data_IF_765483943235
#
_entry.id   IF_765483943235
#
_cell.length_a   1.000
_cell.length_b   1.000
_cell.length_c   1.000
_cell.angle_alpha   90.00
_cell.angle_beta   90.00
_cell.angle_gamma   90.00
#
_symmetry.space_group_name_H-M   'P 1'
#
loop_
_entity.id
_entity.type
_entity.pdbx_description
1 polymer ?
#
# COMPACT_ATOMS: atom_id res chain seq x y z
N UNK A 1 9.47 -26.53 -0.87
CA UNK A 1 8.14 -25.51 -1.74
C UNK A 1 8.07 -24.41 -1.87
N UNK A 2 7.67 -24.07 -2.74
CA UNK A 2 7.95 -22.09 -2.84
C UNK A 2 7.37 -21.29 -1.79
N UNK A 3 8.18 -20.40 -1.25
CA UNK A 3 7.43 -20.04 0.16
C UNK A 3 6.87 -18.54 -0.99
N UNK A 4 5.67 -18.42 -0.97
CA UNK A 4 4.93 -17.33 -1.42
C UNK A 4 4.46 -16.03 -0.39
N UNK A 5 4.53 -14.50 -0.94
CA UNK A 5 4.00 -13.92 -0.25
C UNK A 5 2.98 -13.06 -1.65
N UNK A 6 2.13 -12.90 -0.63
CA UNK A 6 0.90 -11.68 -1.63
C UNK A 6 1.43 -10.21 -0.69
N UNK A 7 1.57 -9.44 -2.22
CA UNK A 7 1.96 -8.16 -2.02
C UNK A 7 1.21 -7.36 -2.48
N UNK A 8 0.83 -6.21 -1.97
CA UNK A 8 -0.08 -5.12 -2.74
C UNK A 8 0.17 -3.82 -2.78
N UNK A 9 -0.16 -3.46 -4.10
CA UNK A 9 0.15 -1.79 -4.41
C UNK A 9 0.22 -0.68 -3.66
N UNK A 10 0.53 0.65 -3.60
CA UNK A 10 0.11 1.15 -2.77
C UNK A 10 -0.57 2.24 -3.76
N UNK A 11 -1.33 3.66 -3.41
CA UNK A 11 -2.00 4.53 -4.33
C UNK A 11 -0.91 5.46 -5.33
N UNK A 12 -2.02 5.66 -6.08
CA UNK A 12 -1.40 5.77 -7.93
C UNK A 12 -1.28 4.89 -8.48
N UNK A 13 -1.59 3.74 -8.55
CA UNK A 13 -2.11 2.38 -8.96
C UNK A 13 -3.84 2.62 -9.34
N UNK A 14 -4.47 2.98 -8.72
CA UNK A 14 -6.05 3.58 -9.14
C UNK A 14 -6.37 3.09 -10.59
N UNK A 15 -7.34 2.70 -11.14
CA UNK A 15 -7.24 2.43 -13.01
C UNK A 15 -9.04 2.68 -12.62
N UNK A 16 -9.67 2.64 -13.04
CA UNK A 16 -11.35 2.63 -14.22
C UNK A 16 -10.97 1.31 -14.50
N UNK A 17 -12.27 0.58 -14.21
CA UNK A 17 -12.29 -0.82 -14.01
C UNK A 17 -11.49 -1.88 -13.64
N UNK A 18 -10.88 -1.80 -12.42
CA UNK A 18 -9.84 -2.01 -11.46
C UNK A 18 -11.16 -3.33 -11.04
N UNK A 19 -10.51 -4.38 -10.93
CA UNK A 19 -11.78 -5.37 -10.45
C UNK A 19 -12.72 -6.40 -11.19
N UNK A 20 -13.27 -5.04 -12.08
CA UNK A 20 -14.58 -5.02 -13.08
C UNK A 20 -15.10 -6.69 -13.03
N UNK A 21 -13.83 -8.10 -13.96
CA UNK A 21 -13.86 -9.00 -14.41
C UNK A 21 -14.61 -9.57 -13.33
N UNK A 22 -13.78 -9.44 -12.06
CA UNK A 22 -13.86 -10.83 -10.89
C UNK A 22 -14.93 -10.24 -10.27
N UNK A 23 -15.83 -8.58 -10.31
CA UNK A 23 -16.66 -8.63 -10.14
C UNK A 23 -18.17 -9.05 -11.05
N UNK A 24 -18.22 -9.07 -12.27
CA UNK A 24 -19.06 -10.09 -13.07
C UNK A 24 -18.99 -11.31 -13.06
N UNK A 25 -17.81 -12.12 -13.23
CA UNK A 25 -17.58 -13.09 -13.45
C UNK A 25 -17.62 -13.97 -12.44
N UNK A 26 -17.27 -13.87 -11.16
CA UNK A 26 -17.15 -14.55 -9.45
C UNK A 26 -18.12 -14.06 -8.92
N UNK A 27 -18.79 -15.18 -7.76
CA UNK A 27 -19.20 -14.58 -6.89
C UNK A 27 -18.61 -14.20 -5.66
N UNK A 28 -17.83 -14.59 -5.41
CA UNK A 28 -16.57 -13.85 -4.35
C UNK A 28 -16.51 -12.41 -4.75
N UNK A 29 -15.76 -12.16 -6.31
CA UNK A 29 -15.57 -10.61 -6.49
C UNK A 29 -16.96 -10.19 -5.89
N UNK A 30 -18.59 -10.34 -6.67
CA UNK A 30 -19.42 -9.85 -6.57
C UNK A 30 -20.01 -9.50 -5.25
N UNK A 31 -19.66 -10.56 -4.39
CA UNK A 31 -20.06 -10.10 -3.14
C UNK A 31 -19.22 -9.21 -2.31
N UNK A 32 -17.82 -9.14 -2.30
CA UNK A 32 -17.71 -8.31 -1.85
C UNK A 32 -17.13 -7.22 -1.96
N UNK A 33 -17.59 -6.76 -3.66
CA UNK A 33 -18.36 -4.96 -4.08
C UNK A 33 -19.50 -5.05 -3.59
N UNK A 34 -20.72 -5.78 -3.42
CA UNK A 34 -21.93 -5.63 -3.19
C UNK A 34 -21.43 -4.70 -1.90
N UNK A 35 -21.16 -6.05 -0.73
CA UNK A 35 -20.91 -4.87 0.88
C UNK A 35 -19.76 -4.25 0.74
N UNK A 36 -19.03 -3.88 0.14
CA UNK A 36 -18.32 -2.63 0.10
C UNK A 36 -19.59 -1.69 -0.33
N UNK A 37 -20.22 -1.55 -1.12
CA UNK A 37 -21.38 -0.90 -1.62
C UNK A 37 -22.24 -0.28 -0.15
N UNK A 38 -22.80 -1.44 0.58
CA UNK A 38 -23.50 -1.13 2.05
C UNK A 38 -22.68 -0.70 2.67
N UNK A 39 -21.54 -1.11 3.19
CA UNK A 39 -20.25 -0.42 4.00
C UNK A 39 -20.08 1.11 3.63
N UNK A 40 -20.13 1.29 2.70
CA UNK A 40 -19.94 2.67 1.87
C UNK A 40 -21.32 3.49 2.30
N UNK A 41 -22.36 3.19 1.54
CA UNK A 41 -23.54 3.85 1.31
C UNK A 41 -23.40 4.74 -0.39
N UNK A 42 -22.44 4.43 -0.80
CA UNK A 42 -22.16 4.94 -2.22
C UNK A 42 -22.07 3.26 -2.85
N UNK A 43 -22.18 3.35 -4.27
CA UNK A 43 -21.82 2.21 -5.41
C UNK A 43 -20.64 2.31 -5.44
N UNK A 44 -19.64 1.21 -4.84
CA UNK A 44 -18.26 0.59 -4.88
C UNK A 44 -18.57 0.05 -6.88
N UNK A 45 -19.36 -0.33 -7.82
CA UNK A 45 -18.70 -0.81 -8.93
C UNK A 45 -18.82 0.61 -9.60
N UNK A 46 -19.27 1.52 -9.45
CA UNK A 46 -19.69 2.46 -10.40
C UNK A 46 -18.55 3.44 -9.97
N UNK A 47 -18.11 3.45 -8.55
CA UNK A 47 -16.59 4.15 -8.28
C UNK A 47 -15.57 3.55 -8.48
N UNK A 48 -15.38 2.18 -9.44
CA UNK A 48 -14.49 1.34 -9.97
C UNK A 48 -14.17 0.93 -11.32
N UNK A 49 -15.90 0.99 -11.49
CA UNK A 49 -15.74 0.64 -13.17
C UNK A 49 -16.31 1.52 -14.03
N UNK A 50 -16.85 2.85 -13.51
CA UNK A 50 -16.74 3.82 -14.66
C UNK A 50 -16.11 5.33 -14.36
N UNK A 51 -15.95 5.76 -15.59
CA UNK A 51 -15.28 7.27 -15.15
C UNK A 51 -15.70 8.29 -14.66
N UNK A 52 -15.13 8.48 -13.51
CA UNK A 52 -15.51 9.69 -12.51
C UNK A 52 -14.44 10.46 -11.51
N UNK A 53 -14.36 11.32 -11.71
CA UNK A 53 -13.95 12.18 -10.84
C UNK A 53 -13.15 11.81 -9.26
N UNK A 54 -14.06 11.40 -8.61
CA UNK A 54 -13.89 10.79 -7.07
C UNK A 54 -13.13 9.63 -7.04
N UNK A 55 -12.67 8.60 -7.95
CA UNK A 55 -11.59 7.43 -7.57
C UNK A 55 -10.10 8.17 -7.08
N UNK A 56 -10.04 9.13 -7.95
CA UNK A 56 -8.52 9.99 -7.40
C UNK A 56 -8.79 10.66 -6.05
N UNK A 57 -9.77 10.66 -5.51
CA UNK A 57 -9.95 11.75 -4.07
C UNK A 57 -9.60 10.74 -3.16
N UNK A 58 -8.86 11.09 -2.16
CA UNK A 58 -7.57 9.83 -1.35
C UNK A 58 -8.85 9.08 -0.36
N UNK A 59 -10.02 9.85 -0.19
CA UNK A 59 -10.86 8.97 0.33
C UNK A 59 -11.73 8.02 -0.06
N UNK A 60 -11.88 8.06 -1.24
CA UNK A 60 -12.44 7.24 -1.87
C UNK A 60 -11.75 6.72 -3.06
N UNK A 61 -10.32 6.69 -2.88
CA UNK A 61 -9.24 5.96 -3.54
C UNK A 61 -8.69 4.86 -2.55
N UNK A 62 -8.75 4.55 -1.45
CA UNK A 62 -8.22 4.28 -0.74
C UNK A 62 -9.50 2.72 -0.45
N UNK A 63 -10.35 3.40 -0.22
CA UNK A 63 -11.69 2.04 0.14
C UNK A 63 -11.52 1.05 -1.02
N UNK A 64 -11.66 1.85 -2.79
CA UNK A 64 -11.79 1.40 -3.78
C UNK A 64 -10.73 0.20 -4.23
N UNK A 65 -9.24 0.84 -3.68
CA UNK A 65 -8.69 -0.05 -4.14
C UNK A 65 -8.24 -1.39 -3.17
N UNK A 66 -8.61 -1.21 -1.90
CA UNK A 66 -8.83 -2.58 -0.89
C UNK A 66 -9.97 -3.36 -1.07
N UNK A 67 -11.18 -2.82 -1.59
CA UNK A 67 -11.99 -3.52 -2.10
C UNK A 67 -11.77 -4.65 -3.04
N UNK A 68 -10.96 -3.85 -4.08
CA UNK A 68 -10.55 -4.78 -5.71
C UNK A 68 -9.58 -5.89 -5.11
N UNK A 69 -8.45 -5.23 -4.34
CA UNK A 69 -7.16 -6.26 -4.27
C UNK A 69 -7.91 -7.63 -3.15
N UNK A 70 -8.72 -7.22 -2.35
CA UNK A 70 -9.37 -8.11 -1.38
C UNK A 70 -10.25 -8.91 -2.30
N UNK A 71 -10.93 -8.29 -3.59
CA UNK A 71 -12.19 -9.43 -4.30
C UNK A 71 -10.87 -10.09 -4.91
N UNK A 72 -10.06 -9.45 -5.81
CA UNK A 72 -8.77 -10.57 -6.60
C UNK A 72 -8.24 -11.44 -5.46
N UNK A 73 -7.84 -11.12 -4.65
CA UNK A 73 -7.53 -12.05 -2.89
C UNK A 73 -7.92 -13.56 -3.09
N UNK A 74 -9.18 -13.19 -2.37
CA UNK A 74 -10.32 -14.09 -2.36
C UNK A 74 -9.95 -14.94 -3.50
N UNK A 75 -10.73 -14.56 -4.56
CA UNK A 75 -11.13 -15.21 -5.68
C UNK A 75 -9.72 -16.42 -6.18
N UNK A 76 -8.06 -15.87 -6.13
CA UNK A 76 -7.11 -15.99 -5.92
C UNK A 76 -7.10 -17.47 -4.68
N UNK A 77 -7.02 -17.20 -3.73
CA UNK A 77 -7.00 -18.29 -2.80
C UNK A 77 -8.49 -19.53 -2.89
N UNK A 78 -9.42 -19.17 -3.25
CA UNK A 78 -10.28 -19.88 -3.63
C UNK A 78 -10.01 -21.00 -4.97
N UNK A 79 -8.73 -20.51 -5.53
CA UNK A 79 -8.45 -21.28 -6.72
C UNK A 79 -6.77 -21.84 -6.04
N UNK A 80 -6.72 -22.14 -4.81
CA UNK A 80 -5.95 -22.64 -4.18
C UNK A 80 -4.48 -22.04 -3.90
N UNK A 81 -4.15 -20.69 -4.26
CA UNK A 81 -3.34 -19.93 -4.22
C UNK A 81 -3.46 -19.44 -2.91
N UNK A 82 -2.87 -19.67 -1.94
CA UNK A 82 -2.63 -19.16 -0.65
C UNK A 82 -0.93 -18.72 -0.35
N UNK A 83 -0.75 -17.32 -0.04
CA UNK A 83 0.49 -16.83 0.69
C UNK A 83 0.90 -17.99 2.11
N UNK A 84 2.37 -17.59 2.42
CA UNK A 84 2.89 -18.09 3.50
C UNK A 84 3.09 -16.78 4.04
N UNK A 85 3.29 -15.42 3.40
CA UNK A 85 3.20 -14.56 4.12
C UNK A 85 2.45 -13.31 3.36
N UNK A 86 2.24 -12.19 4.00
CA UNK A 86 1.46 -11.29 3.44
C UNK A 86 1.77 -9.49 3.75
N UNK A 87 2.24 -8.50 2.58
CA UNK A 87 3.05 -7.38 3.12
C UNK A 87 2.17 -6.37 1.96
N UNK A 88 1.96 -4.97 2.36
CA UNK A 88 0.81 -4.12 1.54
C UNK A 88 1.80 -2.74 1.97
N UNK A 89 1.56 -1.99 0.33
CA UNK A 89 2.35 -0.71 0.44
C UNK A 89 1.54 0.32 0.91
N UNK A 90 1.71 0.97 2.09
CA UNK A 90 0.38 2.13 2.70
C UNK A 90 -0.91 1.86 2.86
N UNK A 91 -1.62 2.57 2.56
CA UNK A 91 -3.40 1.97 2.40
C UNK A 91 -3.49 -0.08 2.56
N UNK A 92 -2.48 0.13 1.33
CA UNK A 92 -3.15 -2.04 1.13
C UNK A 92 -2.22 -2.21 2.57
N UNK A 93 -1.46 -2.12 3.43
CA UNK A 93 -1.46 -2.98 3.99
C UNK A 93 -2.75 -3.34 5.00
N UNK A 94 -3.07 -2.80 5.06
CA UNK A 94 -4.91 -3.56 5.40
C UNK A 94 -5.45 -4.62 4.63
N UNK A 95 -4.87 -4.82 2.98
CA UNK A 95 -4.80 -5.56 2.58
C UNK A 95 -4.18 -7.07 2.75
N UNK A 96 -3.02 -6.59 3.55
CA UNK A 96 -2.11 -7.90 3.95
C UNK A 96 -2.61 -8.18 5.31
N UNK A 97 -3.37 -7.02 6.38
CA UNK A 97 -3.88 -7.83 7.73
C UNK A 97 -5.01 -8.88 7.22
N UNK A 98 -5.77 -8.48 6.64
CA UNK A 98 -6.71 -9.22 5.90
C UNK A 98 -6.70 -10.69 5.21
N UNK A 99 -5.46 -10.74 4.46
CA UNK A 99 -4.78 -11.63 4.33
C UNK A 99 -4.33 -12.82 5.40
N UNK A 100 -3.66 -12.24 5.98
CA UNK A 100 -3.02 -12.73 7.37
C UNK A 100 -4.17 -12.99 8.95
N UNK A 101 -5.56 -12.71 8.34
CA UNK A 101 -6.80 -12.73 9.09
C UNK A 101 -7.34 -11.81 10.64
N UNK A 102 -5.76 -11.15 10.76
CA UNK A 102 -5.93 -10.12 11.23
C UNK A 102 -7.30 -9.56 11.13
N UNK A 103 -7.48 -9.01 10.71
CA UNK A 103 -8.92 -8.01 10.23
C UNK A 103 -9.84 -8.45 9.24
N UNK A 104 -11.00 -8.21 9.55
CA UNK A 104 -12.31 -8.38 8.49
C UNK A 104 -11.94 -7.72 7.17
N UNK A 105 -12.46 -8.57 6.07
CA UNK A 105 -12.51 -7.66 4.81
C UNK A 105 -12.97 -6.29 4.89
N UNK A 106 -14.17 -6.73 5.71
CA UNK A 106 -15.42 -5.63 5.73
C UNK A 106 -14.56 -4.34 6.83
N UNK A 107 -14.29 -4.63 8.05
CA UNK A 107 -13.58 -3.69 8.64
C UNK A 107 -12.63 -3.31 7.75
N UNK A 108 -11.08 -4.41 7.14
CA UNK A 108 -10.49 -3.21 6.42
C UNK A 108 -10.96 -2.14 5.26
N UNK A 109 -12.10 -2.71 4.73
CA UNK A 109 -12.99 -1.78 3.90
C UNK A 109 -13.08 -0.21 4.44
N UNK A 110 -13.68 -0.87 5.68
CA UNK A 110 -14.41 0.06 6.47
C UNK A 110 -13.28 1.39 7.09
N UNK A 111 -12.16 0.48 7.54
CA UNK A 111 -11.25 1.28 8.58
C UNK A 111 -10.39 2.64 7.39
N UNK A 112 -10.46 1.63 6.21
CA UNK A 112 -9.42 2.29 5.35
C UNK A 112 -9.99 3.79 4.84
N UNK A 113 -11.44 3.66 4.44
CA UNK A 113 -12.01 4.97 4.02
C UNK A 113 -12.23 5.69 5.48
N UNK A 114 -12.19 5.56 6.68
CA UNK A 114 -11.91 6.76 7.04
C UNK A 114 -10.67 7.37 7.87
N UNK A 115 -9.32 6.17 7.41
CA UNK A 115 -7.84 6.52 7.36
C UNK A 115 -7.96 7.64 6.00
N UNK A 116 -8.84 7.18 4.94
CA UNK A 116 -8.37 8.29 3.83
C UNK A 116 -9.16 9.77 4.44
N UNK A 117 -10.25 9.59 4.90
CA UNK A 117 -10.71 10.54 5.09
C UNK A 117 -9.97 11.71 5.98
N UNK A 118 -9.53 11.09 7.49
CA UNK A 118 -8.76 11.73 8.37
C UNK A 118 -7.24 12.16 7.47
N UNK A 119 -7.03 11.53 6.62
CA UNK A 119 -5.42 12.04 5.67
C UNK A 119 -5.97 13.33 4.75
N UNK A 120 -7.01 13.14 4.36
CA UNK A 120 -7.26 14.35 2.99
C UNK A 120 -7.79 15.13 4.42
N UNK A 121 -8.16 15.49 5.07
CA UNK A 121 -8.70 16.33 5.83
C UNK A 121 -7.55 16.83 6.49
N UNK A 122 -6.33 16.32 7.25
CA UNK A 122 -5.49 16.62 7.96
C UNK A 122 -4.55 17.69 7.59
N UNK A 123 -4.43 17.89 6.56
CA UNK A 123 -3.67 19.11 6.01
C UNK A 123 -4.23 19.78 4.47
N UNK A 124 -4.50 21.60 4.45
CA UNK A 124 -5.05 21.86 3.51
C UNK A 124 -4.36 21.85 2.41
N UNK A 125 -5.12 21.62 1.16
CA UNK A 125 -4.42 21.48 -0.21
C UNK A 125 -3.90 22.25 -0.53
N UNK A 126 -2.52 22.18 -1.14
CA UNK A 126 -1.41 23.05 -1.70
C UNK A 126 -0.37 23.73 -0.76
N UNK A 127 -0.73 22.82 0.63
CA UNK A 127 0.26 23.23 1.87
C UNK A 127 1.16 21.83 1.95
N UNK A 128 1.15 20.94 1.46
CA UNK A 128 1.87 19.87 1.78
C UNK A 128 2.21 19.62 -0.01
N UNK A 129 3.38 18.53 0.19
CA UNK A 129 3.97 17.95 -1.30
C UNK A 129 4.85 16.84 -0.86
N UNK A 130 4.87 15.80 -1.89
CA UNK A 130 5.62 14.98 -1.94
C UNK A 130 6.59 14.84 -3.35
N UNK A 131 7.49 14.36 -3.40
CA UNK A 131 8.55 14.10 -4.20
C UNK A 131 9.23 12.75 -4.63
N UNK A 132 9.33 12.15 -5.86
CA UNK A 132 10.42 11.24 -5.94
C UNK A 132 11.70 11.42 -6.80
N UNK A 133 12.34 10.94 -5.51
CA UNK A 133 14.14 10.96 -5.91
C UNK A 133 14.71 10.08 -6.32
N UNK A 134 15.29 10.16 -7.76
CA UNK A 134 15.87 9.16 -8.16
C UNK A 134 17.22 8.61 -8.48
N UNK A 135 18.34 8.00 -8.25
CA UNK A 135 19.29 7.60 -8.52
C UNK A 135 20.10 7.89 -7.50
N UNK A 136 19.82 8.18 -6.50
CA UNK A 136 20.54 8.52 -5.12
C UNK A 136 20.48 7.53 -3.86
N UNK A 137 21.28 7.17 -3.15
CA UNK A 137 21.50 6.80 -2.37
C UNK A 137 20.77 6.92 -1.17
N UNK A 138 20.49 6.31 -0.13
CA UNK A 138 19.20 6.13 0.65
C UNK A 138 20.03 7.37 1.73
N UNK A 139 21.21 7.28 2.27
CA UNK A 139 22.17 7.76 3.56
C UNK A 139 22.62 9.07 2.81
N UNK A 140 22.80 9.58 1.87
CA UNK A 140 22.96 10.67 1.36
C UNK A 140 21.43 11.65 1.09
N UNK A 141 20.06 11.21 0.48
CA UNK A 141 18.76 11.72 1.14
C UNK A 141 18.39 11.89 2.69
N UNK A 142 18.77 10.73 3.45
CA UNK A 142 18.62 10.63 4.82
C UNK A 142 19.46 11.90 5.60
N UNK A 143 21.17 12.41 5.31
CA UNK A 143 21.47 13.32 5.16
C UNK A 143 20.84 14.49 5.04
N UNK A 144 20.34 14.83 3.68
CA UNK A 144 19.69 15.98 3.50
C UNK A 144 18.16 16.19 4.47
N UNK A 145 17.52 15.29 4.14
CA UNK A 145 16.35 15.42 4.81
C UNK A 145 16.12 15.56 6.77
N UNK A 146 17.55 14.65 7.10
CA UNK A 146 17.54 14.96 8.51
C UNK A 146 18.22 16.19 8.70
N UNK A 147 18.77 16.72 8.10
CA UNK A 147 19.40 18.56 8.15
C UNK A 147 18.20 19.45 7.96
N UNK A 148 17.24 19.42 7.40
CA UNK A 148 15.80 20.00 7.45
C UNK A 148 14.60 19.79 8.16
N UNK A 149 13.78 21.25 8.47
CA UNK A 149 12.33 20.94 8.76
C UNK A 149 11.48 20.89 7.86
N UNK A 150 10.47 20.55 8.51
CA UNK A 150 9.26 20.31 7.55
C UNK A 150 9.29 19.03 6.47
N UNK A 151 10.26 18.20 6.38
CA UNK A 151 10.67 17.59 5.16
C UNK A 151 10.81 15.89 6.06
N UNK A 152 10.14 15.23 5.57
CA UNK A 152 10.08 13.71 5.65
C UNK A 152 10.49 12.36 4.58
N UNK A 153 11.79 11.31 4.92
CA UNK A 153 11.19 10.41 4.25
C UNK A 153 10.07 9.23 4.26
N UNK A 154 8.97 10.11 2.76
CA UNK A 154 7.97 8.88 3.21
C UNK A 154 7.79 7.39 2.69
N UNK A 155 8.83 6.80 1.65
CA UNK A 155 8.66 6.14 1.62
C UNK A 155 10.61 5.65 0.80
N UNK A 156 10.77 4.46 1.33
CA UNK A 156 12.01 3.83 0.69
C UNK A 156 11.43 2.31 -0.27
N UNK A 157 11.02 2.68 -1.25
CA UNK A 157 10.53 1.91 -2.40
C UNK A 157 11.43 0.60 -3.11
N UNK A 158 12.78 1.24 -3.40
CA UNK A 158 13.65 0.49 -3.70
C UNK A 158 14.93 0.56 -4.15
N UNK A 159 15.82 0.16 -4.00
CA UNK A 159 17.47 0.75 -4.12
C UNK A 159 17.08 2.12 -5.50
N UNK A 160 17.76 3.27 -5.08
CA UNK A 160 17.48 4.22 -6.12
C UNK A 160 16.52 4.64 -6.31
N UNK A 161 15.25 4.74 -5.69
CA UNK A 161 13.82 5.38 -5.90
C UNK A 161 13.06 5.26 -4.12
N UNK A 162 13.20 6.37 -3.50
CA UNK A 162 12.50 7.02 -1.97
C UNK A 162 11.95 8.19 -3.04
N UNK A 163 10.89 7.90 -2.03
CA UNK A 163 10.05 9.36 -1.51
C UNK A 163 9.91 10.34 -0.48
N UNK A 164 10.11 11.50 -0.52
CA UNK A 164 10.28 12.72 0.83
C UNK A 164 8.89 13.34 0.59
N UNK A 165 8.18 13.84 1.80
CA UNK A 165 7.10 14.30 1.63
C UNK A 165 7.48 15.42 2.79
N UNK A 166 6.18 16.85 2.74
CA UNK A 166 6.38 17.04 3.54
C UNK A 166 5.69 18.98 3.46
N UNK A 167 6.02 19.90 4.26
CA UNK A 167 5.59 21.41 3.82
C UNK A 167 6.44 21.32 2.25
N UNK A 168 5.23 22.14 1.56
CA UNK A 168 5.11 22.20 0.16
C UNK A 168 6.54 22.96 -0.13
N UNK A 169 6.83 24.18 0.55
CA UNK A 169 8.78 24.52 0.17
C UNK A 169 9.44 23.94 0.71
N UNK A 170 9.35 23.00 2.13
CA UNK A 170 10.53 22.43 2.66
C UNK A 170 10.66 21.14 1.16
N UNK A 171 9.62 20.52 0.67
CA UNK A 171 10.10 19.79 0.02
C UNK A 171 11.23 20.28 -1.34
N UNK A 172 10.13 21.39 -2.08
CA UNK A 172 10.82 21.98 -3.03
C UNK A 172 12.30 22.63 -2.97
N UNK A 173 12.87 22.60 -1.56
CA UNK A 173 13.62 23.51 -1.48
C UNK A 173 14.91 21.78 -1.23
N UNK A 174 14.35 20.84 -0.48
CA UNK A 174 14.79 19.90 -0.58
C UNK A 174 15.27 18.37 -1.88
N UNK A 175 14.38 18.87 -2.62
CA UNK A 175 14.74 18.41 -4.61
C UNK A 175 15.88 19.22 -4.67
N UNK A 176 15.70 20.59 -4.65
CA UNK A 176 17.31 21.69 -5.20
C UNK A 176 18.51 20.82 -4.77
N UNK A 177 18.16 21.04 -2.77
CA UNK A 177 19.73 20.25 -2.33
C UNK A 177 19.93 18.65 -3.07
N UNK A 178 18.83 17.57 -3.24
CA UNK A 178 19.22 16.93 -3.03
C UNK A 178 20.16 16.36 -4.71
N UNK A 179 19.19 17.16 -5.89
CA UNK A 179 19.93 17.30 -6.91
C UNK A 179 20.96 17.77 -6.86
N UNK A 180 21.89 18.78 -6.36
CA UNK A 180 22.83 19.20 -5.87
C UNK A 180 24.05 18.10 -5.02
N UNK A 181 23.65 17.11 -4.69
CA UNK A 181 23.79 16.19 -3.66
C UNK A 181 23.99 15.20 -5.06
N UNK A 182 23.73 15.01 -6.14
CA UNK A 182 23.64 13.76 -7.12
C UNK A 182 22.65 12.78 -7.38
N UNK A 183 21.49 13.42 -7.02
CA UNK A 183 20.03 12.86 -7.72
C UNK A 183 19.69 13.02 -8.99
N UNK A 184 19.20 12.13 -9.95
CA UNK A 184 19.65 12.26 -11.12
C UNK A 184 18.18 13.17 -11.53
N UNK A 185 17.17 12.95 -10.38
CA UNK A 185 16.05 13.45 -10.46
C UNK A 185 15.16 13.66 -9.90
N UNK A 186 14.22 14.47 -9.41
CA UNK A 186 13.52 15.12 -8.20
C UNK A 186 12.35 15.43 -8.91
N UNK A 187 11.49 14.36 -9.02
CA UNK A 187 10.11 14.92 -9.28
C UNK A 187 8.97 15.11 -8.55
N UNK A 188 8.14 15.84 -8.31
CA UNK A 188 7.15 16.37 -7.60
C UNK A 188 5.70 15.45 -8.60
N UNK A 189 5.14 15.11 -7.36
CA UNK A 189 4.27 14.43 -7.32
C UNK A 189 3.02 14.94 -7.27
N UNK A 190 1.78 14.28 -8.25
CA UNK A 190 0.56 14.67 -8.10
C UNK A 190 0.12 14.03 -7.36
N UNK A 191 -0.41 14.64 -6.06
CA UNK A 191 -0.80 14.10 -4.68
C UNK A 191 -1.57 14.94 -4.19
N UNK A 192 -2.85 14.60 -3.53
CA UNK A 192 -3.54 15.59 -2.65
C UNK A 192 -3.22 15.96 -1.25
N UNK A 193 -1.85 15.26 -1.00
CA UNK A 193 -1.59 15.59 0.69
C UNK A 193 0.63 15.06 0.99
N UNK A 194 0.54 15.60 2.23
CA UNK A 194 2.08 15.29 2.43
C UNK A 194 2.15 13.72 3.02
N UNK A 195 1.71 12.68 2.41
CA UNK A 195 1.61 11.44 3.13
C UNK A 195 3.04 10.87 3.67
N UNK A 196 2.75 9.78 4.84
CA UNK A 196 3.50 9.58 5.60
C UNK A 196 4.98 10.58 6.10
N UNK A 197 4.09 11.42 6.65
CA UNK A 197 5.36 12.88 7.25
C UNK A 197 4.52 13.41 8.18
N UNK A 198 5.22 13.65 8.83
CA UNK A 198 5.01 14.28 10.48
C UNK A 198 4.04 15.19 10.54
N UNK A 199 3.33 15.71 9.32
CA UNK A 199 2.61 16.84 9.28
C UNK A 199 0.63 16.18 9.61
N UNK A 200 0.96 15.10 9.18
CA UNK A 200 -0.16 13.76 9.50
C UNK A 200 -0.63 13.14 10.57
N UNK A 201 0.55 13.49 11.99
CA UNK A 201 0.63 12.98 13.53
C UNK A 201 -1.13 12.83 13.73
N UNK A 202 -1.41 13.96 14.14
CA UNK A 202 -2.83 13.65 14.31
C UNK A 202 -3.80 13.10 14.06
N UNK A 203 -3.66 12.92 12.40
CA UNK A 203 -4.49 12.21 11.67
C UNK A 203 -4.74 10.40 11.91
N UNK A 204 -3.39 10.26 12.24
CA UNK A 204 -3.04 8.65 13.14
C UNK A 204 -3.18 8.54 14.51
N UNK A 205 -3.03 10.15 15.37
CA UNK A 205 -3.91 9.49 16.79
C UNK A 205 -5.62 9.52 16.29
N UNK A 206 -6.32 10.32 15.87
CA UNK A 206 -7.66 10.06 15.17
C UNK A 206 -8.04 8.45 14.86
N UNK A 207 -7.07 8.15 13.97
CA UNK A 207 -6.94 6.62 13.14
C UNK A 207 -6.78 5.77 14.09
N UNK A 208 -6.07 5.68 15.29
CA UNK A 208 -5.77 4.89 16.55
C UNK A 208 -7.50 5.19 17.34
N UNK A 209 -7.86 6.35 17.14
CA UNK A 209 -9.53 5.79 17.89
C UNK A 209 -10.63 5.40 17.38
N UNK A 210 -10.75 5.29 15.89
CA UNK A 210 -10.81 4.43 14.86
C UNK A 210 -10.99 2.54 15.09
N UNK A 211 -9.64 2.51 15.24
CA UNK A 211 -8.96 1.07 15.03
C UNK A 211 -8.96 0.75 16.42
N UNK A 212 -9.83 1.56 17.89
CA UNK A 212 -10.22 1.04 19.11
C UNK A 212 -11.41 0.55 19.34
N UNK A 213 -12.14 0.40 17.91
CA UNK A 213 -13.62 -0.08 17.81
C UNK A 213 -13.54 -1.22 16.60
N UNK A 214 -12.50 -1.41 16.23
CA UNK A 214 -12.49 -2.50 14.92
C UNK A 214 -11.74 -3.75 15.92
N UNK A 215 -11.73 -5.32 15.90
CA UNK A 215 -11.73 -6.70 16.17
C UNK A 215 -10.54 -6.88 15.73
N UNK A 216 -9.91 -6.83 16.41
CA UNK A 216 -8.28 -7.45 15.60
C UNK A 216 -8.04 -9.14 16.54
N UNK A 217 -7.69 -9.79 15.11
CA UNK A 217 -7.35 -11.19 15.46
C UNK A 217 -5.77 -11.35 15.78
N UNK A 218 -5.19 -12.30 16.26
CA UNK A 218 -4.50 -13.04 16.31
C UNK A 218 -3.47 -13.48 14.34
N UNK A 219 -2.31 -12.84 14.13
CA UNK A 219 -1.86 -13.20 12.77
C UNK A 219 -2.17 -15.14 12.51
N UNK A 220 -2.64 -15.21 11.31
CA UNK A 220 -2.98 -16.98 11.10
C UNK A 220 -1.79 -17.39 10.42
N UNK A 221 -1.16 -15.88 9.54
CA UNK A 221 0.02 -15.77 8.86
C UNK A 221 0.79 -15.09 8.90
N UNK A 222 2.23 -14.63 9.03
CA UNK A 222 2.74 -13.63 8.99
C UNK A 222 2.95 -12.29 8.01
N UNK A 223 2.41 -11.25 8.71
CA UNK A 223 2.40 -10.26 7.77
C UNK A 223 3.28 -8.94 8.77
N UNK A 224 3.96 -8.45 7.35
CA UNK A 224 4.89 -7.21 7.76
C UNK A 224 4.34 -5.82 8.02
N UNK A 225 5.02 -5.61 8.95
CA UNK A 225 4.51 -3.81 9.32
C UNK A 225 5.14 -2.73 8.69
N UNK A 226 4.95 -1.82 7.70
CA UNK A 226 5.42 -0.59 6.95
C UNK A 226 5.86 -0.11 7.62
N UNK A 227 5.88 0.13 8.99
CA UNK A 227 6.90 1.68 9.88
C UNK A 227 7.65 0.86 10.45
N UNK A 228 8.19 -0.74 10.46
CA UNK A 228 9.21 -1.52 10.99
C UNK A 228 9.91 -2.08 10.13
N UNK A 229 9.22 -2.92 9.13
CA UNK A 229 9.58 -3.74 7.71
C UNK A 229 10.05 -5.11 8.79
N UNK A 230 9.03 -5.36 9.91
CA UNK A 230 9.36 -6.73 10.68
C UNK A 230 7.85 -7.48 10.64
N UNK A 231 8.16 -8.97 10.86
CA UNK A 231 6.91 -9.49 10.71
C UNK A 231 6.45 -8.70 12.26
N UNK A 232 5.05 -9.08 12.31
CA UNK A 232 4.07 -8.48 13.37
C UNK A 232 3.79 -10.24 13.90
N UNK A 233 3.96 -10.29 15.45
CA UNK A 233 3.85 -11.50 16.09
C UNK A 233 2.44 -11.01 16.89
N UNK A 234 2.01 -9.87 16.90
CA UNK A 234 0.43 -9.99 18.05
C UNK A 234 -0.40 -9.58 17.52
N UNK A 235 -1.57 -9.38 17.72
CA UNK A 235 -2.91 -8.32 17.38
C UNK A 235 -2.76 -7.06 18.48
N UNK A 236 -1.98 -7.42 19.69
CA UNK A 236 -1.83 -6.01 20.32
C UNK A 236 -0.84 -4.96 20.08
N UNK A 237 -0.24 -5.73 18.89
CA UNK A 237 0.98 -4.73 17.93
C UNK A 237 -0.03 -3.58 16.97
N UNK A 238 -0.80 -4.27 16.58
CA UNK A 238 -1.15 -3.98 15.08
C UNK A 238 -1.89 -2.55 15.07
N UNK A 239 -2.58 -1.66 16.63
CA UNK A 239 -2.96 -0.72 16.67
C UNK A 239 -2.07 0.28 16.33
N UNK A 240 -0.97 0.49 17.56
CA UNK A 240 -0.28 0.98 17.36
C UNK A 240 0.51 1.45 15.84
N UNK A 241 1.26 0.17 15.13
CA UNK A 241 1.51 0.07 14.30
C UNK A 241 0.86 0.75 13.13
N UNK A 242 -0.15 0.63 12.74
CA UNK A 242 -1.35 1.59 12.11
C UNK A 242 -1.17 2.73 11.83
N UNK A 243 -1.77 3.22 13.83
CA UNK A 243 -1.33 4.63 13.92
C UNK A 243 -0.26 4.87 13.85
N UNK A 244 0.90 4.70 13.82
CA UNK A 244 2.30 5.28 13.48
C UNK A 244 2.13 5.23 11.73
N UNK A 245 1.87 4.33 11.03
CA UNK A 245 2.12 4.29 9.71
C UNK A 245 1.08 5.46 8.91
N UNK A 246 0.78 6.04 9.57
CA UNK A 246 0.12 7.66 9.18
C UNK A 246 1.01 8.64 8.83
N UNK A 247 1.79 8.41 10.03
CA UNK A 247 2.77 9.75 9.87
C UNK A 247 3.95 9.64 9.93
N UNK A 248 4.59 8.19 9.63
CA UNK A 248 5.71 7.34 9.27
C UNK A 248 6.60 6.89 7.96
N UNK A 249 7.94 6.28 7.87
CA UNK A 249 7.73 6.30 6.57
C UNK A 249 7.17 4.82 6.38
N UNK A 250 7.35 4.31 4.99
CA UNK A 250 6.61 2.94 4.42
C UNK A 250 8.36 2.66 4.10
N UNK A 251 8.48 1.50 4.84
CA UNK A 251 10.00 0.60 4.29
C UNK A 251 9.63 -0.44 3.88
N UNK A 252 9.35 -0.15 2.34
CA UNK A 252 8.80 -1.39 1.64
C UNK A 252 10.37 -2.29 1.46
N UNK A 253 10.98 -1.62 0.55
CA UNK A 253 12.11 -2.21 0.23
C UNK A 253 12.84 -3.09 1.35
N UNK A 254 12.70 -2.62 2.52
CA UNK A 254 13.63 -3.64 4.11
C UNK A 254 12.24 -4.66 4.41
N UNK A 255 11.13 -3.96 4.11
CA UNK A 255 10.15 -5.63 4.24
C UNK A 255 10.04 -6.71 3.30
N UNK A 256 10.34 -6.41 1.97
CA UNK A 256 11.06 -7.22 0.50
C UNK A 256 12.29 -8.17 0.94
N UNK A 257 13.43 -6.98 1.53
CA UNK A 257 14.52 -7.80 1.76
C UNK A 257 14.24 -8.69 3.03
N UNK A 258 13.54 -8.14 4.25
CA UNK A 258 13.28 -9.31 5.80
C UNK A 258 12.27 -10.22 5.08
N UNK A 259 11.55 -10.21 4.05
CA UNK A 259 10.78 -11.56 2.98
C UNK A 259 11.51 -12.57 3.15
N UNK A 260 12.36 -12.10 1.58
CA UNK A 260 13.81 -12.72 0.88
C UNK A 260 14.43 -13.44 2.11
N UNK A 261 15.37 -12.54 3.34
CA UNK A 261 16.21 -13.36 4.15
C UNK A 261 15.36 -14.31 4.64
N UNK A 262 13.64 -14.47 5.00
CA UNK A 262 13.58 -15.61 5.64
C UNK A 262 12.74 -16.79 4.75
N UNK A 263 13.41 -16.46 3.33
CA UNK A 263 12.88 -17.47 2.35
C UNK A 263 11.57 -17.59 1.53
N UNK A 264 11.51 -16.24 1.46
CA UNK A 264 10.05 -16.26 0.36
C UNK A 264 11.02 -16.37 -0.98
N UNK A 265 10.68 -16.79 -2.06
CA UNK A 265 10.95 -16.94 -2.83
C UNK A 265 9.73 -16.53 -4.04
N UNK A 266 9.10 -16.28 -4.15
CA UNK A 266 8.09 -16.32 -4.71
C UNK A 266 6.82 -14.87 -4.30
N UNK A 267 6.49 -14.19 -4.91
CA UNK A 267 5.96 -12.76 -4.57
C UNK A 267 4.48 -12.70 -5.86
N UNK A 268 3.74 -12.93 -5.66
CA UNK A 268 2.22 -12.29 -6.48
C UNK A 268 1.92 -11.11 -5.86
N UNK A 269 2.02 -10.02 -7.07
CA UNK A 269 1.52 -8.47 -6.70
C UNK A 269 0.18 -8.69 -7.18
N UNK A 270 -0.58 -8.34 -6.02
CA UNK A 270 -2.34 -8.48 -6.62
C UNK A 270 -3.18 -6.92 -6.44
N UNK A 271 -3.37 -7.06 -7.56
CA UNK A 271 -3.83 -5.37 -7.62
C UNK A 271 -3.89 -4.70 -9.12
N UNK A 272 -4.40 -3.20 -9.54
CA UNK A 272 -3.99 -3.09 -10.71
C UNK A 272 -2.18 -2.65 -10.82
N UNK A 273 -2.06 -2.87 -12.22
CA UNK A 273 -0.61 -2.48 -12.63
C UNK A 273 0.59 -3.13 -12.05
N UNK A 274 1.35 -2.79 -12.21
CA UNK A 274 2.46 -3.75 -11.88
C UNK A 274 4.27 -3.22 -11.29
N UNK A 275 3.45 -1.67 -10.45
CA UNK A 275 4.19 -0.84 -9.61
C UNK A 275 5.33 -1.88 -8.42
N UNK A 276 5.02 -2.79 -7.91
CA UNK A 276 5.81 -3.52 -7.19
C UNK A 276 6.78 -4.60 -7.47
N UNK A 277 6.08 -4.89 -8.28
CA UNK A 277 7.11 -6.06 -9.62
C UNK A 277 8.24 -5.27 -10.12
N UNK A 278 8.07 -3.78 -10.28
CA UNK A 278 8.73 -2.39 -10.98
C UNK A 278 10.11 -2.62 -9.70
N UNK A 279 9.44 -2.25 -8.60
CA UNK A 279 10.64 -2.89 -7.23
C UNK A 279 11.16 -3.66 -7.36
N UNK A 280 10.53 -4.54 -7.64
CA UNK A 280 11.35 -6.03 -6.82
C UNK A 280 12.47 -6.47 -7.67
N UNK A 281 12.45 -6.00 -9.18
CA UNK A 281 13.56 -6.23 -10.10
C UNK A 281 14.72 -5.40 -10.24
N UNK A 282 14.52 -4.23 -9.18
CA UNK A 282 15.50 -3.40 -8.56
C UNK A 282 16.40 -3.99 -6.79
N UNK A 283 15.14 -4.51 -6.30
CA UNK A 283 15.33 -5.13 -4.69
C UNK A 283 16.48 -6.52 -5.06
N UNK A 284 15.60 -7.32 -5.86
CA UNK A 284 16.27 -9.05 -6.18
C UNK A 284 15.71 -9.26 -7.61
N UNK A 285 16.77 -10.22 -7.84
CA UNK A 285 16.30 -10.54 -9.34
C UNK A 285 16.40 -12.20 -9.33
N UNK A 286 16.76 -12.69 -7.91
CA UNK A 286 16.27 -14.00 -7.87
C UNK A 286 15.49 -14.82 -6.93
N UNK A 287 14.04 -13.56 -7.17
CA UNK A 287 13.47 -14.38 -6.55
C UNK A 287 12.32 -14.07 -7.96
N UNK A 288 11.41 -14.78 -8.13
CA UNK A 288 9.86 -15.12 -8.63
C UNK A 288 8.85 -13.65 -8.33
N UNK A 289 8.52 -12.90 -9.25
CA UNK A 289 7.82 -12.31 -9.31
C UNK A 289 6.40 -12.14 -10.46
N UNK A 290 5.15 -12.59 -10.07
CA UNK A 290 4.12 -12.47 -10.38
C UNK A 290 2.85 -12.08 -10.49
N UNK A 291 2.13 -11.62 -11.11
CA UNK A 291 1.05 -10.11 -10.97
C UNK A 291 -0.46 -11.11 -11.36
N UNK A 292 -1.54 -10.56 -10.09
CA UNK A 292 -2.98 -10.50 -10.70
C UNK A 292 -3.40 -9.35 -10.49
N UNK A 293 -3.58 -8.99 -11.90
CA UNK A 293 -4.74 -7.36 -12.16
C UNK A 293 -6.07 -8.13 -13.02
N UNK A 294 -6.15 -9.21 -13.54
CA UNK A 294 -7.31 -9.64 -14.34
C UNK A 294 -7.73 -10.98 -13.79
N UNK A 295 -8.97 -11.60 -14.13
CA UNK A 295 -9.08 -12.59 -13.60
C UNK A 295 -8.19 -13.89 -14.28
N UNK A 296 -8.35 -13.92 -15.87
CA UNK A 296 -7.14 -14.50 -16.28
C UNK A 296 -5.73 -14.81 -15.86
N UNK A 297 -5.43 -13.89 -15.07
CA UNK A 297 -4.14 -13.98 -14.35
C UNK A 297 -3.88 -15.25 -13.69
N UNK A 298 -5.01 -15.81 -13.06
CA UNK A 298 -4.95 -16.17 -11.76
C UNK A 298 -4.50 -18.20 -12.38
N UNK A 299 -4.79 -18.59 -13.84
CA UNK A 299 -4.42 -19.52 -14.44
C UNK A 299 -3.32 -19.48 -14.99
N UNK A 300 -2.29 -18.09 -15.05
CA UNK A 300 -0.72 -18.02 -15.45
C UNK A 300 -0.06 -18.01 -14.16
N UNK A 301 -0.56 -17.26 -12.97
CA UNK A 301 -0.11 -17.69 -11.88
C UNK A 301 0.11 -19.39 -11.52
N UNK A 302 -1.22 -19.55 -11.68
CA UNK A 302 -1.38 -21.36 -11.24
C UNK A 302 -0.25 -22.00 -12.14
N UNK A 303 -0.06 -22.05 -13.31
CA UNK A 303 0.88 -22.68 -14.45
C UNK A 303 2.28 -22.40 -13.83
N UNK A 304 2.33 -20.82 -13.50
CA UNK A 304 3.85 -20.64 -13.34
C UNK A 304 4.49 -21.03 -11.37
N UNK A 305 3.33 -21.57 -10.68
CA UNK A 305 3.58 -22.02 -9.72
C UNK A 305 4.16 -23.04 -9.44
N UNK A 306 3.76 -24.24 -10.33
CA UNK A 306 4.24 -25.81 -11.17
C UNK A 306 5.40 -25.84 -11.51
N UNK A 307 5.75 -24.71 -11.96
CA UNK A 307 7.30 -24.78 -13.09
C UNK A 307 8.26 -24.50 -12.29
#
# INVERSE_FOLDING_TARGET
MSKIAFIFPGQGAQACGMGQDFYEQTETGKRIFDKATELMGFSMPQLCFEENDRLDITEYTQAAMVTASIAMMRVLEENGIKPDVAAGLSLREYCALAAAGVMSDEDAIRTVRQRGILMQEAVPVGEGAMAAILALDASAIEEVTGAMEGVWIANYNCPGQIVISGEKAAVEEACEKLKAAGAKRAVMLNVSGPFHSGMLADAGEKLGEVLSQVELHEPQIPYVANVTAQYVKSAAEVKELLTRQVSSSVRWQQSVEAMIADGVDTFIEIGPGKTLAGFMRKISRDVKTLNVEKLEDISKVAEALKS
#
